data_IF_804346337522
#
_entry.id   IF_804346337522
#
_cell.length_a   1.000
_cell.length_b   1.000
_cell.length_c   1.000
_cell.angle_alpha   90.00
_cell.angle_beta   90.00
_cell.angle_gamma   90.00
#
_symmetry.space_group_name_H-M   'P 1'
#
loop_
_entity.id
_entity.type
_entity.pdbx_description
1 polymer ?
#
# COMPACT_ATOMS: atom_id res chain seq x y z
N UNK A 1 7.19 -14.48 -23.42
CA UNK A 1 6.43 -13.69 -23.05
C UNK A 1 7.08 -12.24 -23.99
N UNK A 2 7.14 -12.51 -24.89
CA UNK A 2 7.40 -10.83 -25.74
C UNK A 2 6.57 -10.02 -25.42
N UNK A 3 6.96 -9.13 -23.99
CA UNK A 3 6.43 -8.53 -23.62
C UNK A 3 6.34 -6.97 -23.99
N UNK A 4 5.51 -6.41 -24.84
CA UNK A 4 5.40 -5.07 -25.44
C UNK A 4 5.26 -4.03 -24.40
N UNK A 5 6.46 -2.68 -24.42
CA UNK A 5 6.56 -2.21 -23.25
C UNK A 5 5.40 -1.39 -22.75
N UNK A 6 5.32 -0.87 -22.02
CA UNK A 6 4.08 0.19 -21.50
C UNK A 6 4.33 1.55 -22.09
N UNK A 7 3.48 2.40 -22.24
CA UNK A 7 3.50 4.14 -22.92
C UNK A 7 3.66 4.75 -21.55
N UNK A 8 3.67 5.95 -21.63
CA UNK A 8 4.17 6.57 -20.87
C UNK A 8 2.94 7.05 -19.33
N UNK A 9 2.32 6.85 -19.89
CA UNK A 9 1.32 6.95 -18.32
C UNK A 9 1.33 5.66 -17.95
N UNK A 10 0.99 4.51 -18.39
CA UNK A 10 1.74 2.95 -17.80
C UNK A 10 2.44 3.15 -16.73
N UNK A 11 3.95 3.15 -17.20
CA UNK A 11 5.20 3.98 -16.61
C UNK A 11 4.64 4.71 -15.58
N UNK A 12 4.16 5.78 -15.34
CA UNK A 12 4.21 6.56 -14.54
C UNK A 12 3.07 6.20 -13.19
N UNK A 13 2.04 4.97 -13.87
CA UNK A 13 1.12 4.67 -12.67
C UNK A 13 2.24 3.18 -11.77
N UNK A 14 2.95 2.82 -13.03
CA UNK A 14 3.51 1.62 -12.45
C UNK A 14 4.69 2.17 -11.46
N UNK A 15 5.18 3.33 -11.93
CA UNK A 15 6.12 4.21 -10.64
C UNK A 15 5.26 4.36 -9.79
N UNK A 16 4.20 5.13 -9.21
CA UNK A 16 3.46 5.16 -8.36
C UNK A 16 3.18 4.40 -7.43
N UNK A 17 2.84 2.90 -8.14
CA UNK A 17 2.20 1.88 -7.39
C UNK A 17 3.34 0.99 -6.86
N UNK A 18 4.56 1.02 -7.49
CA UNK A 18 5.77 0.65 -6.86
C UNK A 18 6.52 1.29 -5.98
N UNK A 19 6.32 2.68 -5.67
CA UNK A 19 6.64 3.28 -4.31
C UNK A 19 5.74 3.17 -3.37
N UNK A 20 4.45 3.39 -3.17
CA UNK A 20 3.57 2.87 -2.57
C UNK A 20 3.85 1.13 -2.00
N UNK A 21 4.23 0.45 -2.51
CA UNK A 21 4.52 -1.06 -2.06
C UNK A 21 5.42 -0.72 -1.45
N UNK A 22 6.65 -0.09 -2.10
CA UNK A 22 7.83 0.38 -1.07
C UNK A 22 7.45 1.13 0.17
N UNK A 23 6.27 1.79 0.48
CA UNK A 23 6.03 2.57 1.69
C UNK A 23 4.79 1.23 2.54
N UNK A 24 4.14 0.83 1.90
CA UNK A 24 3.83 -0.20 2.81
C UNK A 24 4.61 -1.14 3.38
N UNK A 25 5.66 -1.90 2.52
CA UNK A 25 6.13 -2.70 3.46
C UNK A 25 7.16 -2.13 4.64
N UNK A 26 7.59 -1.01 4.47
CA UNK A 26 8.24 -0.09 5.70
C UNK A 26 7.13 -0.07 6.56
N UNK A 27 5.89 0.42 6.35
CA UNK A 27 4.52 0.53 7.13
C UNK A 27 4.52 -0.80 8.28
N UNK A 28 4.63 -2.28 7.57
CA UNK A 28 4.71 -3.34 7.35
C UNK A 28 5.46 -3.73 8.75
N UNK A 29 6.39 -3.50 8.91
CA UNK A 29 7.49 -3.65 9.47
C UNK A 29 7.38 -2.56 11.18
N UNK A 30 7.41 -1.75 10.68
CA UNK A 30 6.53 -0.48 12.00
C UNK A 30 5.40 -1.71 12.91
N UNK A 31 4.36 -1.84 11.82
CA UNK A 31 3.23 -2.81 12.64
C UNK A 31 3.88 -4.19 13.23
N UNK A 32 4.87 -5.03 12.29
CA UNK A 32 4.96 -5.89 13.50
C UNK A 32 5.97 -5.71 14.67
N UNK A 33 7.00 -4.33 14.43
CA UNK A 33 7.11 -3.99 15.96
C UNK A 33 6.42 -3.40 16.88
N UNK A 34 5.20 -2.80 15.84
CA UNK A 34 4.03 -2.85 17.50
C UNK A 34 3.37 -4.30 17.94
N UNK A 35 3.53 -4.87 17.39
CA UNK A 35 2.98 -6.42 17.56
C UNK A 35 3.89 -6.69 18.59
N UNK A 36 5.25 -6.80 18.56
CA UNK A 36 6.17 -7.10 19.66
C UNK A 36 6.11 -6.38 20.75
N UNK A 37 5.95 -5.17 20.91
CA UNK A 37 5.82 -4.26 21.70
C UNK A 37 4.42 -4.76 22.74
N UNK A 38 3.24 -4.82 22.05
CA UNK A 38 2.00 -5.32 22.49
C UNK A 38 2.11 -6.41 23.34
N UNK A 39 3.08 -7.82 22.92
CA UNK A 39 3.31 -9.08 23.06
C UNK A 39 3.89 -8.78 24.54
N UNK A 40 5.01 -7.77 24.69
CA UNK A 40 6.29 -8.02 25.59
C UNK A 40 5.49 -6.75 26.51
N UNK A 41 4.00 -6.43 26.51
CA UNK A 41 3.58 -5.25 27.70
C UNK A 41 4.76 -3.91 27.57
N UNK A 42 5.48 -3.58 26.80
CA UNK A 42 5.97 -2.15 26.60
C UNK A 42 4.97 -1.08 26.62
N UNK A 43 5.66 0.31 26.29
CA UNK A 43 4.90 1.48 26.24
C UNK A 43 4.83 1.42 24.64
N UNK A 44 3.57 0.97 23.55
CA UNK A 44 3.48 1.35 22.05
C UNK A 44 2.66 2.66 21.81
N UNK A 45 2.63 3.60 22.60
CA UNK A 45 1.91 4.46 22.20
C UNK A 45 3.03 5.16 20.93
N UNK A 46 3.96 5.49 20.91
CA UNK A 46 4.93 6.04 20.18
C UNK A 46 5.30 5.22 18.55
N UNK A 47 5.14 3.90 18.97
CA UNK A 47 4.59 2.79 17.66
C UNK A 47 4.28 3.26 16.73
N UNK A 48 2.50 3.71 17.43
CA UNK A 48 1.57 4.29 16.79
C UNK A 48 1.25 5.00 16.06
N UNK A 49 1.90 6.16 16.24
CA UNK A 49 2.25 7.93 15.98
C UNK A 49 3.45 7.38 14.37
N UNK A 50 4.66 6.58 14.50
CA UNK A 50 5.14 5.80 13.32
C UNK A 50 4.61 5.61 12.40
N UNK A 51 3.22 4.50 12.72
CA UNK A 51 2.42 3.64 11.67
C UNK A 51 1.81 4.64 10.99
N UNK A 52 1.37 5.66 11.54
CA UNK A 52 0.70 6.76 10.86
C UNK A 52 1.25 7.67 10.25
N UNK A 53 2.52 8.09 10.74
CA UNK A 53 3.49 9.07 9.83
C UNK A 53 3.91 8.30 8.41
N UNK A 54 3.79 7.21 8.62
CA UNK A 54 4.09 6.20 7.18
C UNK A 54 3.06 5.94 6.18
N UNK A 55 1.64 6.10 6.83
CA UNK A 55 0.21 5.78 6.08
C UNK A 55 0.06 7.45 5.72
N UNK A 56 0.44 8.18 6.13
CA UNK A 56 -0.22 9.72 5.61
C UNK A 56 0.36 9.77 4.06
N UNK A 57 1.23 9.73 4.02
CA UNK A 57 1.89 10.19 2.48
C UNK A 57 1.83 9.38 1.62
N UNK A 58 1.15 8.44 1.43
CA UNK A 58 0.34 7.10 0.94
C UNK A 58 -0.74 7.36 0.27
N UNK A 59 -2.11 7.92 1.05
CA UNK A 59 -2.79 8.59 0.84
C UNK A 59 -3.09 10.23 -0.23
N UNK A 60 -1.87 11.22 -0.15
CA UNK A 60 -1.44 11.92 -1.27
C UNK A 60 -1.21 10.92 -2.19
N UNK A 61 -0.04 10.19 -2.37
CA UNK A 61 0.18 9.37 -3.58
C UNK A 61 -0.63 9.04 -4.15
N UNK A 62 -2.05 8.24 -3.75
CA UNK A 62 -2.85 7.30 -4.37
C UNK A 62 -3.94 7.88 -4.63
N UNK A 63 -4.03 8.70 -4.13
CA UNK A 63 -5.88 9.79 -4.38
C UNK A 63 -5.52 9.98 -5.50
N UNK A 64 -4.58 10.75 -6.31
CA UNK A 64 -4.39 11.25 -7.60
C UNK A 64 -5.27 10.18 -8.50
N UNK A 65 -4.55 9.10 -8.71
CA UNK A 65 -4.23 7.61 -9.78
C UNK A 65 -5.33 6.51 -9.35
N UNK A 66 -5.53 6.23 -8.41
CA UNK A 66 -5.81 5.14 -7.37
C UNK A 66 -6.64 5.53 -6.12
N UNK A 67 -7.75 6.24 -6.52
CA UNK A 67 -9.11 6.74 -5.48
C UNK A 67 -9.57 6.10 -4.57
N UNK A 68 -9.86 4.87 -4.78
CA UNK A 68 -9.97 4.03 -4.14
C UNK A 68 -8.79 3.17 -3.16
N UNK A 69 -7.93 2.43 -3.74
CA UNK A 69 -6.59 2.24 -2.80
C UNK A 69 -6.44 3.38 -1.68
N UNK A 70 -6.28 4.80 -1.92
CA UNK A 70 -6.11 5.73 -1.02
C UNK A 70 -7.17 5.63 -0.05
N UNK A 71 -7.96 5.52 -0.46
CA UNK A 71 -9.43 5.77 0.93
C UNK A 71 -9.18 4.30 1.44
N UNK A 72 -8.87 3.29 0.89
CA UNK A 72 -8.59 1.87 1.68
C UNK A 72 -7.20 2.81 2.81
N UNK A 73 -6.44 3.50 2.74
CA UNK A 73 -5.15 3.90 3.59
C UNK A 73 -5.82 4.69 4.48
N UNK A 74 -6.85 5.75 4.18
CA UNK A 74 -7.73 6.71 4.84
C UNK A 74 -8.11 5.76 6.00
N UNK A 75 -9.06 4.73 5.40
CA UNK A 75 -9.59 3.85 6.13
C UNK A 75 -9.14 3.28 7.30
N UNK A 76 -8.00 2.79 7.25
CA UNK A 76 -7.05 2.30 7.74
C UNK A 76 -6.12 3.31 9.13
N UNK A 77 -5.69 4.44 8.29
CA UNK A 77 -5.67 5.34 9.13
C UNK A 77 -6.63 5.36 10.56
N UNK A 78 -7.87 6.15 9.71
CA UNK A 78 -8.78 5.86 11.23
C UNK A 78 -9.09 4.51 12.32
N UNK A 79 -9.03 3.54 11.70
CA UNK A 79 -9.29 2.03 12.34
C UNK A 79 -7.87 2.33 13.56
N UNK A 80 -7.08 2.68 13.51
CA UNK A 80 -5.59 3.13 14.57
C UNK A 80 -6.15 4.10 15.37
N UNK A 81 -6.86 4.88 14.83
CA UNK A 81 -7.37 6.01 16.00
C UNK A 81 -8.51 5.55 16.77
N UNK A 82 -9.07 4.69 16.76
CA UNK A 82 -10.45 4.30 17.12
C UNK A 82 -9.94 3.23 18.44
N UNK A 83 -10.74 3.88 19.60
CA UNK A 83 -10.40 2.62 20.73
C UNK A 83 -10.42 1.86 20.69
N UNK A 84 -10.04 0.57 21.60
CA UNK A 84 -10.13 -0.51 21.59
C UNK A 84 -8.61 -1.41 22.28
N UNK A 85 -8.50 -3.06 22.54
CA UNK A 85 -7.47 -3.20 22.30
C UNK A 85 -6.37 -3.55 22.14
N UNK A 86 -5.31 -3.33 22.59
CA UNK A 86 -4.01 -3.30 21.38
C UNK A 86 -3.91 -4.32 21.01
N UNK A 87 -4.17 -5.40 21.23
CA UNK A 87 -4.44 -6.70 20.46
C UNK A 87 -5.32 -6.85 19.78
N UNK A 88 -7.07 -6.47 19.25
CA UNK A 88 -7.57 -5.72 18.75
C UNK A 88 -6.88 -5.00 17.77
N UNK A 89 -5.95 -3.79 17.98
CA UNK A 89 -5.46 -2.57 17.23
C UNK A 89 -4.22 -3.47 16.13
N UNK A 90 -4.09 -4.61 16.53
CA UNK A 90 -2.32 -5.25 16.05
C UNK A 90 -3.06 -5.94 15.00
N UNK A 91 -4.09 -6.51 14.98
CA UNK A 91 -5.28 -7.61 14.25
C UNK A 91 -5.62 -6.42 13.12
N UNK A 92 -6.27 -5.63 13.31
CA UNK A 92 -6.68 -4.77 12.47
C UNK A 92 -5.74 -4.02 11.65
N UNK A 93 -4.47 -3.95 12.26
CA UNK A 93 -3.29 -3.58 11.50
C UNK A 93 -2.84 -4.03 10.18
N UNK A 94 -2.31 -5.49 11.12
CA UNK A 94 -2.01 -6.55 9.84
C UNK A 94 -3.17 -7.03 8.56
N UNK A 95 -4.49 -6.85 9.15
CA UNK A 95 -5.37 -7.10 8.23
C UNK A 95 -5.57 -6.25 7.07
N UNK A 96 -5.75 -4.71 7.90
CA UNK A 96 -5.33 -3.55 6.80
C UNK A 96 -4.15 -3.44 5.92
N UNK A 97 -3.26 -4.11 6.21
CA UNK A 97 -1.63 -4.05 5.42
C UNK A 97 -1.83 -5.09 4.07
N UNK A 98 -2.34 -6.39 4.97
CA UNK A 98 -2.85 -7.12 3.78
C UNK A 98 -3.58 -7.11 2.52
N UNK A 99 -4.77 -6.34 2.98
CA UNK A 99 -5.70 -5.54 2.07
C UNK A 99 -5.08 -4.78 1.25
N UNK A 100 -3.90 -3.61 2.08
CA UNK A 100 -3.91 -2.53 0.47
C UNK A 100 -2.98 -3.21 -0.20
N UNK A 101 -1.87 -4.60 0.33
CA UNK A 101 -0.91 -5.12 -0.49
C UNK A 101 -1.71 -5.97 -1.31
N UNK A 102 -2.82 -6.79 -1.31
CA UNK A 102 -3.78 -7.07 -2.61
C UNK A 102 -3.97 -6.23 -3.72
N UNK A 103 -4.45 -4.60 -2.98
CA UNK A 103 -4.97 -3.77 -3.78
C UNK A 103 -4.03 -3.53 -4.96
N UNK A 104 -2.74 -2.79 -4.26
CA UNK A 104 -1.83 -2.96 -4.69
C UNK A 104 -1.29 -3.57 -6.09
N UNK A 105 -0.84 -5.05 -6.12
CA UNK A 105 -0.85 -5.88 -6.49
C UNK A 105 -2.02 -6.03 -7.64
N UNK A 106 -3.05 -5.83 -7.39
CA UNK A 106 -4.18 -6.03 -8.37
C UNK A 106 -4.11 -4.61 -9.18
N UNK A 107 -4.01 -3.64 -8.74
CA UNK A 107 -4.05 -2.31 -9.53
C UNK A 107 -2.69 -1.94 -10.30
N UNK A 108 -2.00 -2.85 -10.12
CA UNK A 108 -0.64 -2.66 -11.04
C UNK A 108 -0.98 -3.57 -11.91
N UNK A 109 -1.42 -5.09 -12.06
CA UNK A 109 -1.86 -5.87 -12.88
C UNK A 109 -2.82 -5.04 -14.16
N UNK A 110 -3.86 -4.76 -13.46
CA UNK A 110 -4.63 -3.65 -14.11
C UNK A 110 -4.02 -2.52 -14.96
N UNK A 111 -3.14 -1.76 -14.46
CA UNK A 111 -2.33 -0.55 -14.98
C UNK A 111 -1.81 -1.68 -16.58
N UNK A 112 -0.71 -2.57 -16.22
CA UNK A 112 -0.07 -3.32 -17.47
C UNK A 112 -0.95 -4.16 -18.47
N UNK A 113 -2.04 -4.45 -18.17
CA UNK A 113 -3.23 -4.84 -19.18
C UNK A 113 -3.58 -3.94 -19.75
N UNK A 114 -4.21 -2.53 -19.22
CA UNK A 114 -4.11 -1.39 -20.22
C UNK A 114 -3.58 -0.34 -20.56
N UNK A 115 -2.31 -0.49 -20.47
CA UNK A 115 -1.55 0.18 -21.19
C UNK A 115 -0.31 -0.82 -21.55
N UNK A 116 -0.15 -1.86 -21.81
CA UNK A 116 0.85 -2.61 -22.54
C UNK A 116 0.47 -2.35 -24.00
N UNK A 117 1.76 -1.98 -24.60
CA UNK A 117 1.70 -1.73 -26.72
C UNK A 117 1.58 -3.22 -27.22
N UNK A 118 0.72 -3.28 -27.86
CA UNK A 118 1.18 -4.47 -29.13
C UNK A 118 2.03 -4.12 -29.71
N UNK A 119 3.57 -5.27 -29.77
CA UNK A 119 4.44 -4.73 -30.79
C UNK A 119 3.83 -5.42 -32.23
N UNK A 120 3.67 -4.42 -33.07
CA UNK A 120 3.26 -4.71 -34.72
C UNK A 120 4.87 -5.10 -34.99
N UNK A 121 4.98 -6.18 -35.01
CA UNK A 121 5.98 -6.38 -36.03
C UNK A 121 6.03 -6.18 -37.20
N UNK A 122 6.99 -5.57 -37.66
CA UNK A 122 7.28 -4.58 -38.60
C UNK A 122 7.28 -6.14 -40.12
N UNK A 123 6.50 -5.72 -40.73
CA UNK A 123 6.74 -6.54 -42.00
C UNK A 123 7.88 -6.44 -42.76
N UNK A 124 8.55 -7.88 -42.99
CA UNK A 124 10.23 -7.21 -43.61
C UNK A 124 10.24 -6.75 -45.34
#
# INVERSE_FOLDING_TARGET
MAGGGLDGAGQAKVNTLEEATGMLQRVHGMVEHYALGVKQRTPTAHLLMQIRRGLEPMVGLLKAQFGLVGDQVTALILVMGRGGSDNTRVRSLREGVAQLRTALEIAERKVREQHTKEVELAPE
#
